data_IF_565060720732
#
_entry.id   IF_565060720732
#
_cell.length_a   1.000
_cell.length_b   1.000
_cell.length_c   1.000
_cell.angle_alpha   90.00
_cell.angle_beta   90.00
_cell.angle_gamma   90.00
#
_symmetry.space_group_name_H-M   'P 1'
#
loop_
_entity.id
_entity.type
_entity.pdbx_description
1 polymer ?
#
# COMPACT_ATOMS: atom_id res chain seq x y z
N UNK A 1 -2.59 18.61 -8.19
CA UNK A 1 -1.56 18.49 -8.98
C UNK A 1 -0.53 16.67 -8.61
N UNK A 2 -0.45 16.11 -9.46
CA UNK A 2 -0.06 14.99 -9.03
C UNK A 2 1.82 14.26 -8.95
N UNK A 3 2.29 13.56 -8.32
CA UNK A 3 3.68 13.56 -8.23
C UNK A 3 4.44 13.33 -9.50
N UNK A 4 3.60 12.83 -10.21
CA UNK A 4 3.71 12.92 -12.11
C UNK A 4 4.10 13.87 -12.94
N UNK A 5 3.60 15.06 -12.06
CA UNK A 5 3.98 16.42 -12.81
C UNK A 5 5.06 16.57 -11.92
N UNK A 6 5.50 16.55 -11.13
CA UNK A 6 6.75 17.30 -10.49
C UNK A 6 7.88 16.45 -11.03
N UNK A 7 8.22 15.36 -12.02
CA UNK A 7 8.88 15.35 -12.99
C UNK A 7 9.59 14.18 -12.13
N UNK A 8 9.50 13.34 -11.10
CA UNK A 8 9.44 11.99 -10.42
C UNK A 8 9.71 11.33 -11.36
N UNK A 9 9.31 11.13 -12.19
CA UNK A 9 9.45 9.74 -13.46
C UNK A 9 10.63 9.57 -14.47
N UNK A 10 11.30 10.82 -14.77
CA UNK A 10 12.53 11.32 -15.06
C UNK A 10 13.74 10.34 -14.64
N UNK A 11 13.67 10.12 -13.10
CA UNK A 11 14.63 9.76 -12.26
C UNK A 11 14.51 7.92 -12.55
N UNK A 12 12.97 7.52 -12.52
CA UNK A 12 12.74 6.01 -11.93
C UNK A 12 13.73 5.59 -13.53
N UNK A 13 13.58 3.75 -12.97
CA UNK A 13 14.34 2.84 -13.83
C UNK A 13 13.14 2.73 -15.03
N UNK A 14 13.40 2.20 -16.04
CA UNK A 14 12.39 1.64 -17.35
C UNK A 14 11.20 0.85 -16.45
N UNK A 15 12.40 0.41 -15.46
CA UNK A 15 10.82 -0.63 -14.24
C UNK A 15 9.51 0.06 -13.34
N UNK A 16 10.34 1.18 -13.31
CA UNK A 16 9.86 2.04 -12.14
C UNK A 16 8.72 3.34 -12.90
N UNK A 17 8.50 3.22 -14.35
CA UNK A 17 7.98 4.18 -15.23
C UNK A 17 6.32 3.88 -14.46
N UNK A 18 5.49 5.15 -14.53
CA UNK A 18 3.90 4.72 -13.94
C UNK A 18 3.58 4.18 -15.32
N UNK A 19 3.91 4.39 -16.26
CA UNK A 19 3.07 4.28 -17.61
C UNK A 19 2.86 2.22 -18.28
N UNK A 20 2.94 1.44 -16.78
CA UNK A 20 2.11 0.15 -17.34
C UNK A 20 0.93 -0.17 -17.02
N UNK A 21 0.01 -0.90 -16.96
CA UNK A 21 -0.86 -1.92 -16.43
C UNK A 21 -1.14 -1.65 -15.00
N UNK A 22 -2.58 -1.32 -14.41
CA UNK A 22 -2.56 -1.13 -13.37
C UNK A 22 -2.36 -2.34 -12.39
N UNK A 23 -2.34 -3.98 -12.75
CA UNK A 23 -2.16 -5.03 -12.38
C UNK A 23 -0.54 -4.81 -12.20
N UNK A 24 -0.07 -4.32 -12.86
CA UNK A 24 1.49 -4.39 -13.29
C UNK A 24 2.32 -3.99 -12.05
N UNK A 25 1.70 -2.41 -12.14
CA UNK A 25 1.88 -1.40 -10.98
C UNK A 25 2.17 -1.83 -9.38
N UNK A 26 0.86 -2.59 -9.63
CA UNK A 26 0.13 -2.76 -8.18
C UNK A 26 0.87 -4.26 -7.61
N UNK A 27 1.37 -5.01 -8.11
CA UNK A 27 2.28 -6.26 -8.14
C UNK A 27 3.26 -5.84 -6.83
N UNK A 28 3.16 -5.78 -5.77
CA UNK A 28 4.20 -5.83 -4.73
C UNK A 28 4.54 -4.87 -4.32
N UNK A 29 4.00 -3.44 -5.18
CA UNK A 29 3.94 -2.34 -4.63
C UNK A 29 2.79 -1.88 -3.90
N UNK A 30 2.24 -2.73 -3.53
CA UNK A 30 0.21 -1.85 -3.23
C UNK A 30 -0.44 -3.25 -2.30
N UNK A 31 -0.99 -3.08 -0.88
CA UNK A 31 -1.49 -4.19 -0.25
C UNK A 31 -3.06 -3.25 -0.88
N UNK A 32 -4.12 -4.04 -1.80
CA UNK A 32 -5.04 -3.66 -2.02
C UNK A 32 -5.85 -4.76 -1.92
N UNK A 33 -7.05 -4.65 -1.53
CA UNK A 33 -8.36 -5.73 -1.00
C UNK A 33 -9.09 -5.72 0.78
N UNK A 34 -9.50 -6.64 1.26
CA UNK A 34 -9.73 -7.33 2.49
C UNK A 34 -8.85 -6.54 3.93
N UNK A 35 -9.14 -6.85 4.62
CA UNK A 35 -8.82 -6.74 6.10
C UNK A 35 -7.53 -8.22 6.12
N UNK A 36 -8.32 -9.01 5.51
CA UNK A 36 -7.29 -10.55 5.59
C UNK A 36 -6.11 -10.28 4.65
N UNK A 37 -6.30 -10.14 3.56
CA UNK A 37 -4.95 -9.48 2.63
C UNK A 37 -4.32 -8.84 3.34
N UNK A 38 -4.84 -8.18 3.59
CA UNK A 38 -3.62 -7.14 4.45
C UNK A 38 -2.95 -8.06 5.89
N UNK A 39 -3.38 -8.79 6.35
CA UNK A 39 -2.90 -9.43 7.55
C UNK A 39 -2.05 -10.32 6.91
N UNK A 40 -2.21 -11.12 5.58
CA UNK A 40 -1.58 -12.37 4.78
C UNK A 40 -0.28 -11.51 4.33
N UNK A 41 -0.20 -10.36 4.04
CA UNK A 41 1.05 -10.12 3.49
C UNK A 41 1.75 -9.74 4.63
N UNK A 42 1.29 -9.06 5.55
CA UNK A 42 2.57 -8.33 6.73
C UNK A 42 2.64 -9.75 7.19
N UNK A 43 2.10 -11.16 7.30
CA UNK A 43 2.73 -12.07 7.90
C UNK A 43 3.62 -12.73 7.05
N UNK A 44 3.65 -12.41 5.64
CA UNK A 44 4.73 -12.86 4.66
C UNK A 44 6.47 -11.67 4.69
N UNK A 45 6.15 -10.70 5.26
CA UNK A 45 6.86 -9.93 5.41
C UNK A 45 7.69 -10.24 7.17
N UNK A 46 6.83 -10.71 8.11
CA UNK A 46 7.14 -10.99 9.23
C UNK A 46 8.27 -12.17 9.26
N UNK A 47 7.43 -13.55 8.16
CA UNK A 47 8.61 -14.21 8.09
C UNK A 47 9.65 -14.16 7.34
N UNK A 48 10.17 -13.34 6.87
CA UNK A 48 11.76 -12.74 6.49
C UNK A 48 12.04 -11.80 7.44
N UNK A 49 11.49 -12.07 8.79
CA UNK A 49 12.13 -10.98 9.91
C UNK A 49 12.21 -9.38 10.10
N UNK A 50 10.90 -9.24 9.10
CA UNK A 50 10.44 -7.83 9.42
C UNK A 50 9.69 -7.46 10.93
N UNK A 51 10.36 -6.52 11.39
CA UNK A 51 9.60 -6.20 12.48
C UNK A 51 8.77 -5.34 13.09
N UNK A 52 8.78 -4.18 12.03
CA UNK A 52 8.16 -2.65 11.86
C UNK A 52 7.59 -2.58 10.57
N UNK A 53 6.44 -2.16 10.51
CA UNK A 53 5.66 -1.70 8.78
C UNK A 53 5.40 -0.39 9.15
N UNK A 54 5.39 0.76 8.03
CA UNK A 54 4.51 1.59 8.01
C UNK A 54 4.09 1.95 6.91
N UNK A 55 2.67 1.67 7.16
CA UNK A 55 1.54 1.65 6.43
C UNK A 55 0.85 3.06 5.94
N UNK A 56 0.55 3.73 4.59
CA UNK A 56 0.43 4.82 3.94
C UNK A 56 -0.94 4.52 3.53
N UNK A 57 -2.32 5.18 3.98
CA UNK A 57 -3.14 4.38 3.46
C UNK A 57 -4.05 5.59 2.44
N UNK A 58 -3.46 7.13 2.77
CA UNK A 58 -4.34 8.02 1.97
C UNK A 58 -2.90 7.76 0.46
N UNK A 59 -3.83 8.07 -0.85
CA UNK A 59 -3.39 8.44 -2.19
C UNK A 59 -4.51 9.86 -2.69
N UNK A 60 -3.43 10.30 -3.26
CA UNK A 60 -3.86 11.91 -3.69
C UNK A 60 -5.28 12.04 -4.11
N UNK A 61 -6.12 12.89 -3.85
CA UNK A 61 -7.44 12.88 -4.21
C UNK A 61 -8.38 11.88 -3.44
N UNK A 62 -7.97 11.22 -2.55
CA UNK A 62 -8.98 10.31 -2.18
C UNK A 62 -9.67 10.85 -0.68
N UNK A 63 -11.27 10.73 -0.94
CA UNK A 63 -11.79 10.86 -0.18
C UNK A 63 -10.86 10.81 1.47
N UNK A 64 -11.69 11.70 2.90
CA UNK A 64 -10.56 11.55 3.66
C UNK A 64 -11.59 10.34 4.46
N UNK A 65 -12.69 10.22 4.45
CA UNK A 65 -13.69 8.95 4.92
C UNK A 65 -13.11 8.10 4.87
N UNK A 66 -13.17 7.76 3.24
CA UNK A 66 -12.44 6.44 2.54
C UNK A 66 -11.21 6.10 3.36
N UNK A 67 -10.45 7.05 3.50
CA UNK A 67 -9.08 6.60 4.21
C UNK A 67 -8.81 6.14 5.62
N UNK A 68 -9.94 7.02 6.52
CA UNK A 68 -10.24 6.41 8.17
C UNK A 68 -10.87 6.06 8.03
N UNK A 69 -11.36 5.26 6.97
CA UNK A 69 -12.48 3.56 7.30
C UNK A 69 -11.44 2.66 7.21
N UNK A 70 -10.22 3.01 6.20
CA UNK A 70 -8.89 1.99 6.00
C UNK A 70 -8.17 1.80 6.92
N UNK A 71 -7.85 2.61 7.62
CA UNK A 71 -6.92 2.88 9.06
C UNK A 71 -7.87 2.06 10.11
N UNK A 72 -9.23 2.29 10.17
CA UNK A 72 -9.74 1.57 11.31
C UNK A 72 -9.81 -0.31 10.87
N UNK A 73 -10.28 -0.30 10.05
CA UNK A 73 -10.10 -1.60 9.45
C UNK A 73 -8.87 -2.63 9.89
N UNK A 74 -7.43 -1.56 9.27
CA UNK A 74 -6.31 -2.42 9.52
C UNK A 74 -6.21 -2.40 10.48
N UNK A 75 -6.18 -1.73 11.55
CA UNK A 75 -6.43 -1.36 13.36
C UNK A 75 -7.20 -2.77 14.25
N UNK A 76 -8.77 -2.94 12.95
CA UNK A 76 -9.23 -4.55 13.53
C UNK A 76 -8.74 -5.34 13.27
N UNK A 77 -8.31 -5.64 12.10
CA UNK A 77 -7.57 -7.03 11.35
C UNK A 77 -6.08 -7.52 12.50
N UNK A 78 -5.23 -6.72 12.49
CA UNK A 78 -4.34 -6.39 13.68
C UNK A 78 -4.44 -7.02 14.66
N UNK A 79 -5.24 -6.40 15.43
CA UNK A 79 -5.91 -6.85 16.74
C UNK A 79 -6.56 -8.45 16.59
N UNK A 80 -7.30 -8.75 16.03
CA UNK A 80 -7.77 -10.08 15.37
C UNK A 80 -6.95 -10.96 14.85
N UNK A 81 -6.02 -10.56 14.26
CA UNK A 81 -5.08 -11.78 13.74
C UNK A 81 -3.73 -11.29 14.79
N UNK A 82 -3.64 -10.99 16.08
CA UNK A 82 -1.94 -10.84 17.11
C UNK A 82 -0.85 -10.37 15.85
N UNK A 83 -1.07 -9.54 15.67
CA UNK A 83 0.17 -9.19 15.04
C UNK A 83 0.59 -7.58 15.61
#
# INVERSE_FOLDING_TARGET
ETVVGWGQDRLLSEADKMAKPFEELAKDRFIIGTPDDLVSELRRYADIGVTYALLRFNWPGMPLDAVLRAIRLAGQARRSARL
#
